data_IF_203528951318
#
_entry.id   IF_203528951318
#
_cell.length_a   1.000
_cell.length_b   1.000
_cell.length_c   1.000
_cell.angle_alpha   90.00
_cell.angle_beta   90.00
_cell.angle_gamma   90.00
#
_symmetry.space_group_name_H-M   'P 1'
#
loop_
_entity.id
_entity.type
_entity.pdbx_description
1 polymer ?
#
# COMPACT_ATOMS: atom_id res chain seq x y z
N UNK A 1 -10.67 8.21 2.35
CA UNK A 1 -11.64 7.48 1.59
C UNK A 1 -11.04 5.89 1.52
N UNK A 2 -12.09 5.17 1.88
CA UNK A 2 -11.30 3.31 2.03
C UNK A 2 -11.33 2.66 0.65
N UNK A 3 -10.70 1.90 0.04
CA UNK A 3 -10.29 1.34 -1.25
C UNK A 3 -11.76 0.22 -1.35
N UNK A 4 -12.20 0.13 -0.35
CA UNK A 4 -13.29 -0.83 -0.08
C UNK A 4 -14.27 -0.49 0.77
N UNK A 5 -15.59 -0.93 0.45
CA UNK A 5 -17.11 -0.49 1.26
C UNK A 5 -16.61 -1.68 2.68
N UNK A 6 -18.07 -1.78 3.62
CA UNK A 6 -17.92 -2.21 4.78
C UNK A 6 -17.79 -3.96 4.41
N UNK A 7 -18.15 -4.30 2.90
CA UNK A 7 -18.50 -5.65 2.67
C UNK A 7 -17.16 -6.21 2.23
N UNK A 8 -15.94 -5.26 2.26
CA UNK A 8 -14.72 -5.91 1.44
C UNK A 8 -14.88 -5.57 -0.15
N UNK A 9 -15.91 -4.82 -0.66
CA UNK A 9 -15.80 -4.89 -2.19
C UNK A 9 -15.11 -3.72 -2.83
N UNK A 10 -14.40 -3.88 -3.31
CA UNK A 10 -13.50 -2.84 -4.45
C UNK A 10 -14.41 -1.83 -4.95
N UNK A 11 -14.04 -0.70 -5.03
CA UNK A 11 -14.84 0.78 -5.36
C UNK A 11 -14.58 0.56 -6.84
N UNK A 12 -15.69 0.63 -7.82
CA UNK A 12 -15.60 0.49 -9.10
C UNK A 12 -14.88 0.94 -9.85
N UNK A 13 -14.07 2.14 -9.87
CA UNK A 13 -12.99 2.47 -10.81
C UNK A 13 -11.90 2.46 -10.15
N UNK A 14 -11.68 1.03 -9.13
CA UNK A 14 -10.22 0.63 -8.85
C UNK A 14 -9.95 0.00 -10.05
N UNK A 15 -8.92 0.22 -10.46
CA UNK A 15 -7.79 -0.65 -11.57
C UNK A 15 -7.09 -2.08 -10.60
N UNK A 16 -7.06 -3.23 -11.38
CA UNK A 16 -5.67 -4.10 -11.17
C UNK A 16 -4.95 -3.79 -11.88
N UNK A 17 -3.71 -3.39 -11.04
CA UNK A 17 -2.16 -3.52 -11.85
C UNK A 17 -1.73 -4.68 -11.76
N UNK A 18 -1.46 -5.44 -11.19
CA UNK A 18 -0.41 -6.69 -10.89
C UNK A 18 -1.22 -7.40 -9.97
N UNK A 19 -1.28 -9.08 -10.38
CA UNK A 19 -1.40 -9.87 -9.36
C UNK A 19 -0.26 -10.80 -9.37
N UNK A 20 0.33 -11.13 -7.90
CA UNK A 20 1.13 -11.55 -7.53
C UNK A 20 0.83 -12.92 -6.71
N UNK A 21 1.77 -14.28 -6.68
CA UNK A 21 1.67 -15.08 -6.24
C UNK A 21 2.78 -15.41 -4.82
N UNK A 22 2.63 -16.16 -3.63
CA UNK A 22 3.59 -16.10 -2.73
C UNK A 22 5.32 -16.23 -2.93
N UNK A 23 5.51 -17.22 -4.25
CA UNK A 23 6.83 -17.63 -4.85
C UNK A 23 7.51 -16.46 -6.02
N UNK A 24 6.56 -15.04 -5.86
CA UNK A 24 7.12 -14.25 -6.88
C UNK A 24 8.09 -13.32 -5.94
N UNK A 25 9.30 -13.02 -6.60
CA UNK A 25 10.53 -12.25 -5.85
C UNK A 25 9.93 -10.80 -5.31
N UNK A 26 9.00 -9.92 -6.31
CA UNK A 26 8.33 -8.98 -5.39
C UNK A 26 7.77 -9.46 -4.39
N UNK A 27 7.09 -10.19 -3.85
CA UNK A 27 6.61 -10.64 -2.52
C UNK A 27 7.49 -10.53 -1.37
N UNK A 28 8.56 -11.23 -2.03
CA UNK A 28 9.88 -11.23 -0.62
C UNK A 28 10.26 -9.50 -0.52
N UNK A 29 10.62 -9.37 -2.03
CA UNK A 29 10.58 -7.68 -1.80
C UNK A 29 9.73 -6.43 -0.79
N UNK A 30 8.64 -6.90 -1.31
CA UNK A 30 7.56 -6.23 -0.45
C UNK A 30 7.68 -6.70 1.09
N UNK A 31 7.46 -7.96 2.19
CA UNK A 31 7.88 -8.12 2.86
C UNK A 31 9.10 -7.80 3.72
N UNK A 32 10.36 -7.27 3.05
CA UNK A 32 11.77 -6.60 3.04
C UNK A 32 11.50 -5.26 3.76
N UNK A 33 10.59 -4.51 2.64
CA UNK A 33 10.30 -3.43 3.23
C UNK A 33 9.37 -3.12 3.82
N UNK A 34 8.35 -3.41 4.52
CA UNK A 34 7.42 -3.59 4.86
C UNK A 34 7.92 -4.08 6.63
N UNK A 35 9.11 -5.03 6.78
CA UNK A 35 10.26 -5.33 7.80
C UNK A 35 10.75 -4.58 8.00
N UNK A 36 10.71 -3.32 7.65
CA UNK A 36 12.19 -2.36 7.91
C UNK A 36 12.32 -1.77 9.10
N UNK A 37 13.02 -1.91 9.99
CA UNK A 37 13.08 -0.95 11.18
C UNK A 37 12.66 0.25 11.09
N UNK A 38 11.75 0.62 11.70
CA UNK A 38 11.52 2.34 12.07
C UNK A 38 12.64 3.40 12.75
N UNK A 39 13.66 3.83 12.16
CA UNK A 39 14.35 4.87 12.40
C UNK A 39 14.01 6.40 12.71
N UNK A 40 13.15 6.92 12.09
CA UNK A 40 12.06 7.89 12.83
C UNK A 40 10.94 7.79 11.98
N UNK A 41 10.24 8.67 13.01
CA UNK A 41 8.45 8.22 12.86
C UNK A 41 8.11 9.93 12.77
N UNK A 42 8.44 10.53 11.50
CA UNK A 42 8.71 12.25 11.22
C UNK A 42 7.08 11.80 10.40
N UNK A 43 6.02 11.88 10.75
CA UNK A 43 4.43 11.62 10.38
C UNK A 43 3.96 12.89 9.46
N UNK A 44 3.79 13.28 8.03
CA UNK A 44 2.88 14.07 7.87
C UNK A 44 1.54 14.84 8.40
N UNK A 45 0.93 15.51 8.80
CA UNK A 45 0.17 15.74 9.44
C UNK A 45 -1.47 15.73 8.94
N UNK A 46 -1.16 16.10 7.76
CA UNK A 46 -2.23 15.84 6.78
C UNK A 46 -3.23 14.88 6.91
N UNK A 47 -4.76 15.10 6.44
CA UNK A 47 -5.32 13.54 6.41
C UNK A 47 -5.44 12.50 5.90
N UNK A 48 -5.26 11.57 6.00
CA UNK A 48 -4.38 10.73 4.66
C UNK A 48 -6.02 10.45 3.83
N UNK A 49 -5.76 10.69 2.00
CA UNK A 49 -6.39 9.99 1.24
C UNK A 49 -5.85 8.68 0.64
N UNK A 50 -6.61 7.88 0.84
CA UNK A 50 -6.30 6.40 0.26
C UNK A 50 -6.29 5.81 -0.92
N UNK A 51 -5.65 6.00 -1.70
CA UNK A 51 -5.87 6.35 -3.43
C UNK A 51 -5.28 4.71 -3.68
N UNK A 52 -4.69 4.11 -3.22
CA UNK A 52 -3.58 3.14 -3.32
C UNK A 52 -3.77 1.82 -2.57
N UNK A 53 -3.60 0.23 -2.98
CA UNK A 53 -3.66 -0.67 -2.20
C UNK A 53 -3.31 -1.55 -2.32
N UNK A 54 -2.99 -2.86 -1.66
CA UNK A 54 -2.26 -3.86 -2.22
C UNK A 54 -3.62 -4.66 -1.23
N UNK A 55 -3.71 -6.03 -2.47
CA UNK A 55 -5.05 -6.30 -1.42
C UNK A 55 -4.58 -8.15 -1.38
N UNK A 56 -4.52 -8.62 0.31
CA UNK A 56 -4.72 -10.09 -0.10
C UNK A 56 -5.17 -11.16 -0.01
N UNK A 57 -5.39 -12.17 -0.70
CA UNK A 57 -6.26 -13.60 -0.73
C UNK A 57 -5.56 -14.54 -0.16
N UNK A 58 -6.93 -15.14 0.11
CA UNK A 58 -6.63 -16.88 0.44
C UNK A 58 -6.50 -17.54 -0.89
N UNK A 59 -6.58 -19.01 -0.62
CA UNK A 59 -6.52 -19.87 -1.55
C UNK A 59 -7.90 -19.92 -2.28
N UNK A 60 -9.34 -19.80 -1.94
CA UNK A 60 -10.49 -19.83 -1.98
C UNK A 60 -10.80 -17.93 -3.15
N UNK A 61 -9.38 -17.25 -3.03
CA UNK A 61 -9.64 -16.00 -4.20
C UNK A 61 -10.55 -14.74 -3.39
N UNK A 62 -10.85 -15.53 -1.90
CA UNK A 62 -11.17 -14.49 -1.12
C UNK A 62 -10.72 -13.00 -0.41
N UNK A 63 -10.45 -11.96 -0.20
CA UNK A 63 -10.11 -10.84 0.14
C UNK A 63 -10.15 -11.32 2.06
N UNK A 64 -9.10 -11.12 1.69
CA UNK A 64 -8.56 -11.43 3.72
C UNK A 64 -7.93 -10.05 4.18
N UNK A 65 -7.33 -9.42 3.57
CA UNK A 65 -6.93 -8.50 3.90
C UNK A 65 -6.68 -7.22 3.13
N UNK A 66 -6.55 -5.67 3.30
CA UNK A 66 -6.43 -5.02 2.63
C UNK A 66 -5.31 -4.00 3.23
N UNK A 67 -4.34 -3.53 2.46
CA UNK A 67 -3.28 -2.48 3.31
C UNK A 67 -3.99 -0.57 1.92
N UNK A 68 -4.11 -0.36 2.67
CA UNK A 68 -4.71 1.07 2.12
C UNK A 68 -3.56 1.99 1.87
N UNK A 69 -2.56 2.57 1.07
CA UNK A 69 -1.41 3.18 0.72
C UNK A 69 -2.21 4.91 0.23
N UNK A 70 -1.62 5.99 1.27
CA UNK A 70 -1.26 7.02 0.31
C UNK A 70 0.08 7.77 0.40
N UNK A 71 0.20 7.45 -1.02
CA UNK A 71 2.03 7.69 -1.29
C UNK A 71 2.00 9.03 -0.87
N UNK A 72 0.82 9.93 -1.01
CA UNK A 72 1.35 11.67 -1.20
C UNK A 72 1.51 12.23 0.38
N UNK A 73 1.22 11.11 1.16
CA UNK A 73 1.72 11.36 3.02
C UNK A 73 1.93 10.21 3.39
N UNK A 74 2.83 9.32 2.58
CA UNK A 74 3.19 8.15 3.84
C UNK A 74 2.68 7.65 4.79
N UNK A 75 1.34 7.18 4.12
CA UNK A 75 0.37 6.75 5.35
C UNK A 75 -0.18 5.29 4.68
N UNK A 76 0.08 4.14 5.97
CA UNK A 76 -0.48 2.84 5.25
C UNK A 76 -1.48 2.41 6.68
N UNK A 77 -2.23 1.89 5.74
CA UNK A 77 -3.09 1.66 6.77
C UNK A 77 -4.03 0.15 6.63
N UNK A 78 -4.36 -0.64 7.68
CA UNK A 78 -5.04 -1.88 7.06
C UNK A 78 -6.35 -1.93 7.06
N UNK A 79 -7.10 -2.89 6.15
CA UNK A 79 -8.69 -2.74 6.35
C UNK A 79 -9.55 -2.65 7.46
N UNK A 80 -8.65 -2.83 8.86
CA UNK A 80 -9.03 -3.05 10.25
C UNK A 80 -8.77 -1.79 11.04
N UNK A 81 -8.16 -0.72 10.39
CA UNK A 81 -8.17 0.31 10.24
C UNK A 81 -6.70 0.65 11.51
N UNK A 82 -6.01 -0.04 11.42
CA UNK A 82 -4.43 -0.22 12.12
C UNK A 82 -3.61 0.58 10.89
N UNK A 83 -2.78 1.31 11.83
CA UNK A 83 -1.37 2.12 11.10
C UNK A 83 -0.40 1.24 11.24
N UNK A 84 0.00 1.00 9.83
CA UNK A 84 1.70 -0.13 9.51
C UNK A 84 2.18 1.61 9.40
N UNK A 85 2.99 1.94 10.40
CA UNK A 85 3.92 2.73 10.58
C UNK A 85 5.23 2.70 9.67
N UNK A 86 5.67 3.34 9.26
CA UNK A 86 7.31 2.79 7.89
C UNK A 86 7.52 4.25 8.17
N UNK A 87 9.08 4.28 8.33
CA UNK A 87 9.97 5.38 8.45
C UNK A 87 10.15 5.95 6.76
N UNK A 88 10.55 7.65 6.29
CA UNK A 88 11.15 7.99 5.52
C UNK A 88 11.87 7.09 4.75
N UNK A 89 12.32 5.76 5.04
CA UNK A 89 13.19 5.61 4.34
C UNK A 89 12.28 4.51 3.62
N UNK A 90 11.63 3.75 4.39
CA UNK A 90 10.92 2.64 3.91
C UNK A 90 9.72 2.70 2.94
N UNK A 91 9.37 4.33 2.88
CA UNK A 91 8.63 4.82 1.87
C UNK A 91 8.76 5.11 0.28
N UNK A 92 10.09 5.26 -0.05
CA UNK A 92 10.77 5.40 -0.91
C UNK A 92 10.84 4.49 -1.89
N UNK A 93 11.55 3.23 -0.66
CA UNK A 93 10.88 2.21 -1.62
C UNK A 93 9.96 1.32 -1.80
N UNK A 94 8.97 1.44 -1.06
CA UNK A 94 7.72 0.64 -1.22
C UNK A 94 7.04 1.50 -2.58
N UNK A 95 7.52 2.97 -2.73
CA UNK A 95 7.01 3.75 -4.08
C UNK A 95 7.38 3.09 -5.07
N UNK A 96 9.16 3.27 -5.25
CA UNK A 96 9.71 2.21 -6.15
C UNK A 96 9.17 0.98 -6.54
N UNK A 97 8.91 0.16 -5.18
CA UNK A 97 8.52 -1.18 -5.41
C UNK A 97 6.74 -1.01 -6.63
N UNK A 98 5.83 -0.07 -6.24
CA UNK A 98 4.64 0.02 -6.80
C UNK A 98 5.04 0.27 -8.07
N UNK A 99 6.11 1.09 -8.76
CA UNK A 99 6.42 1.56 -9.65
C UNK A 99 7.01 0.69 -10.98
N UNK A 100 7.66 0.26 -10.13
CA UNK A 100 8.34 -1.62 -11.07
C UNK A 100 7.24 -2.55 -10.90
N UNK A 101 6.15 -2.60 -10.86
CA UNK A 101 4.89 -3.04 -11.03
C UNK A 101 4.22 -2.61 -11.91
N UNK A 102 4.16 -1.59 -12.10
CA UNK A 102 3.42 -1.12 -13.13
C UNK A 102 2.21 0.16 -12.54
N UNK A 103 2.50 0.37 -11.51
CA UNK A 103 1.67 1.28 -10.51
C UNK A 103 1.78 2.85 -10.90
N UNK A 104 0.71 3.18 -11.60
CA UNK A 104 1.00 4.96 -11.98
C UNK A 104 0.48 5.95 -10.57
N UNK A 105 2.25 5.71 -10.06
CA UNK A 105 2.56 6.63 -9.15
C UNK A 105 2.61 8.02 -9.35
N UNK A 106 1.63 9.01 -9.16
CA UNK A 106 1.82 10.38 -9.39
C UNK A 106 3.09 11.25 -8.41
N UNK A 107 3.84 11.52 -9.21
CA UNK A 107 4.84 12.27 -9.03
C UNK A 107 4.34 13.64 -8.42
N UNK A 108 4.23 14.39 -6.94
CA UNK A 108 3.96 15.35 -5.95
C UNK A 108 4.79 16.10 -7.44
N UNK A 109 4.35 17.25 -8.12
CA UNK A 109 5.06 18.05 -8.61
C UNK A 109 5.78 18.82 -7.45
N UNK A 110 7.02 18.86 -7.34
CA UNK A 110 8.49 19.45 -6.97
C UNK A 110 7.99 20.86 -7.30
N UNK A 111 7.20 21.46 -6.28
CA UNK A 111 7.46 23.23 -6.40
C UNK A 111 8.95 23.55 -5.97
#
# INVERSE_FOLDING_TARGET
>A
MYLTDKRRNLHPSSQLVKRLTATDPEVEELAAILQTELVDDMRWMCAPIYHDAIIFFNAENQIVSILNICLLCSSLLTGEGQDISLDFNAYPRLKDWLKKLGHPVEESAAG
#
